data_IF_610114796077
#
_entry.id   IF_610114796077
#
_cell.length_a   1.000
_cell.length_b   1.000
_cell.length_c   1.000
_cell.angle_alpha   90.00
_cell.angle_beta   90.00
_cell.angle_gamma   90.00
#
_symmetry.space_group_name_H-M   'P 1'
#
loop_
_entity.id
_entity.type
_entity.pdbx_description
1 polymer ?
#
# COMPACT_ATOMS: atom_id res chain seq x y z
N UNK A 1 -47.20 -18.42 -51.55
CA UNK A 1 -45.66 -19.71 -50.26
C UNK A 1 -44.65 -18.73 -50.94
N UNK A 2 -43.92 -18.49 -52.06
CA UNK A 2 -42.73 -18.08 -51.84
C UNK A 2 -42.30 -16.39 -51.15
N UNK A 3 -43.22 -15.85 -51.08
CA UNK A 3 -43.52 -14.39 -50.60
C UNK A 3 -43.62 -14.44 -48.68
N UNK A 4 -44.32 -15.50 -48.06
CA UNK A 4 -44.43 -15.41 -47.13
C UNK A 4 -42.74 -16.56 -46.68
N UNK A 5 -42.66 -17.54 -46.90
CA UNK A 5 -41.59 -17.94 -46.74
C UNK A 5 -40.79 -16.74 -46.34
N UNK A 6 -40.10 -15.65 -47.04
CA UNK A 6 -39.39 -14.55 -47.56
C UNK A 6 -39.36 -13.93 -45.92
N UNK A 7 -40.79 -13.44 -45.40
CA UNK A 7 -41.42 -12.64 -44.50
C UNK A 7 -41.14 -13.15 -43.22
N UNK A 8 -40.68 -14.30 -43.14
CA UNK A 8 -40.56 -14.82 -42.18
C UNK A 8 -39.54 -15.59 -41.90
N UNK A 9 -38.15 -15.63 -42.78
CA UNK A 9 -37.05 -15.56 -42.68
C UNK A 9 -36.43 -14.28 -42.28
N UNK A 10 -36.82 -13.17 -42.64
CA UNK A 10 -36.65 -11.50 -42.03
C UNK A 10 -36.91 -11.60 -40.93
N UNK A 11 -38.04 -12.36 -40.38
CA UNK A 11 -38.55 -12.14 -39.01
C UNK A 11 -37.53 -12.76 -37.97
N UNK A 12 -37.09 -14.11 -38.51
CA UNK A 12 -36.06 -14.31 -37.88
C UNK A 12 -34.81 -13.81 -37.72
N UNK A 13 -34.16 -13.51 -38.78
CA UNK A 13 -32.73 -12.40 -38.47
C UNK A 13 -32.90 -11.16 -37.89
N UNK A 14 -34.15 -10.68 -37.73
CA UNK A 14 -34.46 -9.38 -36.92
C UNK A 14 -34.63 -9.81 -35.31
N UNK A 15 -34.46 -11.23 -34.85
CA UNK A 15 -34.66 -11.89 -33.23
C UNK A 15 -32.83 -11.86 -32.85
N UNK A 16 -32.04 -11.73 -33.78
CA UNK A 16 -30.56 -12.31 -33.08
C UNK A 16 -29.87 -10.82 -32.87
N UNK A 17 -30.85 -9.95 -32.85
CA UNK A 17 -30.05 -8.31 -32.79
C UNK A 17 -29.57 -8.10 -31.34
N UNK A 18 -30.23 -8.51 -30.05
CA UNK A 18 -29.23 -8.29 -28.70
C UNK A 18 -28.15 -9.63 -28.64
N UNK A 19 -26.95 -9.55 -29.05
CA UNK A 19 -25.62 -9.87 -28.62
C UNK A 19 -25.09 -8.97 -27.36
N UNK A 20 -25.71 -9.60 -25.90
CA UNK A 20 -25.29 -9.14 -24.88
C UNK A 20 -23.65 -9.09 -24.68
N UNK A 21 -23.11 -7.85 -25.41
CA UNK A 21 -21.99 -7.84 -25.07
C UNK A 21 -21.24 -8.27 -23.71
N UNK A 22 -20.44 -8.96 -23.20
CA UNK A 22 -20.27 -9.22 -21.56
C UNK A 22 -19.41 -7.79 -21.70
N UNK A 23 -19.38 -6.78 -21.20
CA UNK A 23 -18.15 -6.10 -20.61
C UNK A 23 -17.53 -6.59 -19.60
N UNK A 24 -16.26 -7.36 -19.53
CA UNK A 24 -16.01 -8.01 -18.38
C UNK A 24 -15.32 -6.66 -17.21
N UNK A 25 -15.81 -6.69 -16.03
CA UNK A 25 -15.60 -5.70 -15.40
C UNK A 25 -14.45 -5.54 -15.29
N UNK A 26 -13.63 -4.41 -15.18
CA UNK A 26 -12.40 -4.53 -14.76
C UNK A 26 -11.56 -4.71 -13.56
N UNK A 27 -10.44 -5.45 -13.45
CA UNK A 27 -10.42 -6.09 -11.63
C UNK A 27 -9.86 -4.82 -10.97
N UNK A 28 -9.83 -4.84 -9.74
CA UNK A 28 -9.55 -3.77 -8.61
C UNK A 28 -8.64 -4.03 -7.97
N UNK A 29 -7.79 -3.15 -7.36
CA UNK A 29 -7.00 -3.03 -6.67
C UNK A 29 -7.45 -2.22 -5.25
N UNK A 30 -7.35 -2.69 -4.00
CA UNK A 30 -8.17 -2.14 -3.16
C UNK A 30 -6.80 -0.93 -2.37
N UNK A 31 -6.63 -0.24 -1.44
CA UNK A 31 -5.77 0.42 -0.53
C UNK A 31 -6.69 0.31 0.76
N UNK A 32 -6.27 -0.38 1.76
CA UNK A 32 -7.33 0.11 2.97
C UNK A 32 -6.01 0.56 3.71
N UNK A 33 -6.10 1.98 3.95
CA UNK A 33 -5.29 3.10 5.04
C UNK A 33 -6.56 3.62 5.93
N UNK A 34 -6.12 4.93 6.42
CA UNK A 34 -6.45 5.72 7.38
C UNK A 34 -6.83 7.34 6.51
N UNK A 35 -7.59 7.41 5.74
CA UNK A 35 -7.64 8.70 5.04
C UNK A 35 -8.48 10.01 6.60
N UNK A 36 -9.24 9.75 7.55
CA UNK A 36 -9.46 10.49 8.15
C UNK A 36 -8.95 10.43 9.53
N UNK A 37 -8.67 11.57 10.45
CA UNK A 37 -8.28 11.57 11.87
C UNK A 37 -6.94 11.61 11.74
N UNK A 38 -6.54 11.07 12.74
CA UNK A 38 -4.97 11.10 13.38
C UNK A 38 -4.10 10.48 12.24
N UNK A 39 -4.54 9.20 11.93
CA UNK A 39 -3.37 8.99 10.81
C UNK A 39 -3.55 9.06 9.10
N UNK A 40 -4.73 9.99 8.62
CA UNK A 40 -5.13 10.23 7.74
C UNK A 40 -3.72 10.60 6.61
N UNK A 41 -2.74 11.06 7.03
CA UNK A 41 -1.43 11.29 6.06
C UNK A 41 -0.83 10.29 6.05
N UNK A 42 -1.23 9.04 6.39
CA UNK A 42 -0.71 8.05 5.74
C UNK A 42 -1.44 7.34 4.47
N UNK A 43 -2.79 7.43 4.58
CA UNK A 43 -3.52 6.90 3.63
C UNK A 43 -3.41 8.30 2.44
N UNK A 44 -2.88 9.59 2.79
CA UNK A 44 -2.79 10.29 1.40
C UNK A 44 -1.56 9.93 0.81
N UNK A 45 -0.36 9.82 2.15
CA UNK A 45 0.73 9.38 1.30
C UNK A 45 0.45 8.17 0.21
N UNK A 46 0.14 6.93 0.65
CA UNK A 46 -0.05 5.78 -0.14
C UNK A 46 -1.28 6.27 -1.07
N UNK A 47 -2.04 6.92 -1.20
CA UNK A 47 -3.09 7.28 -2.12
C UNK A 47 -2.30 7.81 -3.66
N UNK A 48 -1.73 8.86 -3.18
CA UNK A 48 -1.29 9.36 -4.45
C UNK A 48 0.16 8.75 -5.29
N UNK A 49 0.84 7.87 -4.19
CA UNK A 49 1.93 6.67 -4.79
C UNK A 49 1.18 5.66 -5.72
N UNK A 50 -0.04 5.36 -5.47
CA UNK A 50 -0.70 4.38 -6.20
C UNK A 50 -1.54 4.91 -6.99
N UNK A 51 -2.03 5.82 -7.21
CA UNK A 51 -2.13 6.98 -8.25
C UNK A 51 -0.78 6.79 -8.98
N UNK A 52 -0.13 7.50 -8.63
CA UNK A 52 1.47 7.46 -9.85
C UNK A 52 1.20 5.85 -10.38
N UNK A 53 1.61 5.22 -9.71
CA UNK A 53 2.09 3.41 -10.38
C UNK A 53 0.67 3.54 -11.29
N UNK A 54 -0.39 3.87 -10.94
CA UNK A 54 -1.35 3.16 -11.92
C UNK A 54 -1.18 4.17 -13.07
N UNK A 55 -1.00 5.49 -13.16
CA UNK A 55 -0.19 5.81 -14.37
C UNK A 55 0.44 5.93 -15.00
N UNK A 56 1.82 5.23 -14.34
CA UNK A 56 2.95 4.67 -15.34
C UNK A 56 2.95 3.37 -15.93
N UNK A 57 1.96 2.44 -15.09
CA UNK A 57 1.61 1.45 -15.60
C UNK A 57 0.91 1.03 -16.96
N UNK A 58 0.11 2.42 -17.14
CA UNK A 58 -1.27 2.42 -18.04
C UNK A 58 -2.30 1.00 -18.33
N UNK A 59 -2.57 0.26 -17.02
CA UNK A 59 -3.37 -0.76 -17.00
C UNK A 59 -4.96 -0.26 -17.05
N UNK A 60 -6.28 -1.29 -17.76
CA UNK A 60 -6.83 -0.48 -16.96
C UNK A 60 -7.67 -1.17 -15.89
N UNK A 61 -6.99 -1.16 -14.69
CA UNK A 61 -7.38 -1.84 -13.28
C UNK A 61 -7.94 -0.26 -12.72
N UNK A 62 -8.64 -1.01 -11.53
CA UNK A 62 -9.88 -0.07 -10.83
C UNK A 62 -9.53 0.47 -9.28
N UNK A 63 -8.72 1.08 -9.14
CA UNK A 63 -8.51 1.74 -8.37
C UNK A 63 -9.55 2.24 -6.76
N UNK A 64 -9.35 1.62 -5.52
CA UNK A 64 -10.60 1.37 -4.46
C UNK A 64 -10.07 1.77 -3.57
N UNK A 65 -9.27 3.16 -3.35
CA UNK A 65 -9.16 3.35 -1.73
C UNK A 65 -10.30 3.86 -0.75
N UNK A 66 -9.83 2.42 0.08
CA UNK A 66 -11.09 2.57 1.53
C UNK A 66 -10.27 3.17 2.74
N UNK A 67 -10.99 3.63 3.60
CA UNK A 67 -11.02 3.95 5.04
C UNK A 67 -11.10 3.21 5.97
N UNK A 68 -9.96 2.64 6.71
CA UNK A 68 -10.07 2.23 7.89
C UNK A 68 -11.05 2.12 8.98
N UNK A 69 -11.49 3.70 8.76
CA UNK A 69 -12.70 4.04 9.95
C UNK A 69 -11.96 4.42 11.23
N UNK A 70 -10.24 4.00 10.97
CA UNK A 70 -9.88 4.43 12.53
C UNK A 70 -9.69 3.65 13.90
N UNK A 71 -10.29 2.53 13.58
CA UNK A 71 -10.91 1.57 14.77
C UNK A 71 -10.60 -0.31 14.17
N UNK A 72 -9.71 -1.04 14.38
CA UNK A 72 -9.57 -2.10 14.38
C UNK A 72 -11.16 -2.96 14.04
N UNK A 73 -12.38 -2.58 14.76
CA UNK A 73 -13.57 -3.20 14.49
C UNK A 73 -14.10 -2.79 12.84
N UNK A 74 -13.78 -1.32 12.98
CA UNK A 74 -13.94 -0.71 11.14
C UNK A 74 -13.25 -1.18 10.44
N UNK A 75 -11.86 -1.39 10.38
CA UNK A 75 -10.57 -1.84 9.88
C UNK A 75 -11.28 -3.40 9.05
N UNK A 76 -11.48 -4.66 9.92
CA UNK A 76 -12.04 -5.60 9.92
C UNK A 76 -13.15 -5.28 9.08
N UNK A 77 -14.37 -4.75 9.23
CA UNK A 77 -15.92 -5.08 8.59
C UNK A 77 -15.31 -4.41 7.39
N UNK A 78 -14.22 -3.11 7.35
CA UNK A 78 -14.12 -2.91 5.82
C UNK A 78 -13.69 -4.16 4.89
N UNK A 79 -12.34 -4.57 4.99
CA UNK A 79 -11.33 -5.91 4.63
C UNK A 79 -12.68 -7.11 4.36
N UNK A 80 -13.63 -7.28 5.42
CA UNK A 80 -15.01 -8.32 5.10
C UNK A 80 -15.32 -7.94 3.45
N UNK A 81 -15.61 -6.98 3.67
CA UNK A 81 -16.31 -5.98 2.50
C UNK A 81 -15.97 -6.19 0.93
N UNK A 82 -14.38 -5.89 1.34
CA UNK A 82 -13.21 -6.13 0.41
C UNK A 82 -13.05 -7.72 0.00
N UNK A 83 -13.52 -8.70 0.33
CA UNK A 83 -13.41 -10.00 0.39
C UNK A 83 -14.70 -10.63 -0.21
N UNK A 84 -15.49 -9.83 0.10
CA UNK A 84 -17.15 -10.47 -0.93
C UNK A 84 -17.00 -9.78 -2.34
N UNK A 85 -16.13 -8.75 -2.25
CA UNK A 85 -16.71 -7.86 -3.96
C UNK A 85 -15.04 -9.06 -4.57
N UNK A 86 -16.08 -9.97 -5.56
CA UNK A 86 -15.06 -10.86 -6.53
C UNK A 86 -14.10 -10.11 -7.40
N UNK A 87 -14.20 -8.84 -7.87
CA UNK A 87 -13.53 -7.90 -8.56
C UNK A 87 -12.25 -7.10 -7.58
N UNK A 88 -12.33 -7.10 -7.07
CA UNK A 88 -10.96 -7.44 -5.60
C UNK A 88 -9.91 -8.12 -5.90
N UNK A 89 -8.74 -7.99 -6.36
CA UNK A 89 -7.97 -9.20 -6.81
C UNK A 89 -6.43 -8.78 -6.08
N UNK A 90 -6.43 -8.09 -5.18
CA UNK A 90 -5.28 -7.54 -4.31
C UNK A 90 -5.69 -6.42 -3.26
N UNK A 91 -5.22 -6.08 -2.24
CA UNK A 91 -5.36 -5.36 -1.24
C UNK A 91 -3.72 -5.05 -0.61
N UNK A 92 -3.80 -3.32 -0.73
CA UNK A 92 -2.46 -2.87 -0.13
C UNK A 92 -3.22 -2.45 1.36
N UNK A 93 -2.30 -2.65 2.50
CA UNK A 93 -2.86 -2.41 4.01
C UNK A 93 -1.47 -1.07 4.09
N UNK A 94 -2.36 -0.12 4.47
CA UNK A 94 -1.33 0.72 5.84
C UNK A 94 -1.97 1.12 7.10
N UNK A 95 -0.96 1.25 8.18
CA UNK A 95 -1.81 2.00 9.55
C UNK A 95 -1.49 0.92 10.49
N UNK A 96 -1.88 0.96 11.22
CA UNK A 96 -2.05 -0.07 12.91
C UNK A 96 -3.43 -0.78 12.81
N UNK A 97 -4.15 -0.56 12.06
CA UNK A 97 -5.50 -1.01 11.92
C UNK A 97 -6.21 -1.82 10.62
N UNK A 98 -5.53 -1.26 9.99
CA UNK A 98 -5.57 -1.93 8.54
C UNK A 98 -4.86 -3.32 8.46
N UNK A 99 -3.33 -2.94 9.08
CA UNK A 99 -2.35 -4.01 9.15
C UNK A 99 -2.34 -5.08 9.97
N UNK A 100 -3.27 -4.79 11.33
CA UNK A 100 -3.72 -5.45 12.02
C UNK A 100 -4.38 -7.28 12.16
N UNK A 101 -3.38 -8.33 12.68
CA UNK A 101 -3.91 -9.55 12.37
C UNK A 101 -5.44 -10.10 11.98
N UNK A 102 -6.16 -9.56 12.54
CA UNK A 102 -7.82 -9.86 12.51
C UNK A 102 -7.97 -9.17 11.19
N UNK A 103 -7.35 -8.32 10.83
CA UNK A 103 -7.90 -7.46 9.58
C UNK A 103 -6.98 -8.15 8.35
N UNK A 104 -6.47 -8.88 8.59
CA UNK A 104 -5.48 -9.74 7.61
C UNK A 104 -6.54 -11.00 7.36
N UNK A 105 -6.83 -11.54 8.64
CA UNK A 105 -7.65 -12.96 8.44
C UNK A 105 -9.14 -12.69 8.13
N UNK A 106 -9.58 -11.25 8.53
CA UNK A 106 -10.89 -10.96 7.58
C UNK A 106 -11.18 -10.76 6.50
N UNK A 107 -9.97 -10.70 5.88
CA UNK A 107 -9.41 -10.68 4.20
C UNK A 107 -9.71 -11.87 3.32
N UNK A 108 -9.34 -13.07 4.21
CA UNK A 108 -10.28 -14.61 3.60
C UNK A 108 -9.15 -15.27 2.87
N UNK A 109 -9.05 -15.50 1.29
CA UNK A 109 -8.20 -15.49 0.21
C UNK A 109 -7.61 -14.53 -0.40
N UNK A 110 -8.47 -13.00 -0.30
CA UNK A 110 -7.72 -11.83 -0.82
C UNK A 110 -6.49 -11.55 -0.64
N UNK A 111 -5.48 -11.50 -1.52
CA UNK A 111 -3.66 -11.58 -1.18
C UNK A 111 -4.03 -9.81 -0.87
N UNK A 112 -2.58 -9.91 0.02
CA UNK A 112 -2.38 -8.42 0.93
C UNK A 112 -0.75 -8.15 0.74
N UNK A 113 -0.69 -7.45 0.58
CA UNK A 113 0.90 -6.78 0.69
C UNK A 113 0.42 -5.47 1.83
N UNK A 114 1.31 -5.43 2.57
CA UNK A 114 1.27 -4.95 3.94
C UNK A 114 2.28 -3.96 3.84
N UNK A 115 2.24 -2.67 3.61
CA UNK A 115 3.07 -1.76 2.77
C UNK A 115 3.81 -0.84 3.75
N UNK A 116 5.13 -1.62 4.40
CA UNK A 116 6.14 -0.59 5.61
C UNK A 116 5.35 -1.49 6.89
N UNK A 117 6.29 -1.57 8.09
CA UNK A 117 6.33 -2.10 9.65
C UNK A 117 5.32 -1.05 10.60
N UNK A 118 3.98 -1.76 10.54
CA UNK A 118 3.16 -1.47 10.84
C UNK A 118 2.87 -2.66 12.99
N UNK A 119 4.30 -2.70 13.19
CA UNK A 119 3.82 -4.04 14.28
C UNK A 119 2.91 -4.97 14.10
N UNK A 120 2.91 -5.52 12.95
CA UNK A 120 2.32 -6.55 12.33
C UNK A 120 2.83 -8.03 11.67
N UNK A 121 2.53 -8.73 11.81
CA UNK A 121 3.06 -10.50 10.85
C UNK A 121 2.14 -10.38 10.23
N UNK A 122 2.87 -11.32 9.30
CA UNK A 122 1.83 -12.33 8.23
C UNK A 122 0.55 -13.27 9.29
N UNK A 123 -0.30 -12.79 9.23
CA UNK A 123 -1.19 -13.84 9.81
C UNK A 123 -1.91 -14.93 9.37
N UNK A 124 -1.76 -15.18 8.09
CA UNK A 124 -1.65 -16.18 7.08
C UNK A 124 -1.20 -16.48 5.46
N UNK A 125 -1.09 -17.50 5.05
CA UNK A 125 -0.85 -17.56 3.48
C UNK A 125 -1.37 -16.50 2.70
N UNK A 126 -0.83 -15.52 1.87
CA UNK A 126 -1.33 -15.09 1.01
C UNK A 126 -0.93 -13.33 1.37
N UNK A 127 -0.76 -12.93 2.11
CA UNK A 127 0.10 -11.43 3.27
C UNK A 127 1.94 -11.85 3.03
N UNK A 128 2.17 -10.31 2.38
CA UNK A 128 3.09 -10.50 1.59
C UNK A 128 3.62 -9.13 2.46
N UNK A 129 4.52 -8.83 3.44
CA UNK A 129 4.94 -7.80 3.97
C UNK A 129 6.45 -7.02 3.15
N UNK A 130 5.91 -6.05 3.04
CA UNK A 130 6.84 -5.15 2.55
C UNK A 130 7.78 -4.26 3.44
N UNK A 131 8.36 -5.00 4.38
CA UNK A 131 9.45 -4.82 5.33
C UNK A 131 10.18 -5.43 5.76
N UNK A 132 11.51 -5.33 5.70
CA UNK A 132 12.22 -6.03 6.63
C UNK A 132 12.04 -6.78 8.05
N UNK A 133 12.11 -8.23 7.91
CA UNK A 133 11.72 -9.05 9.52
C UNK A 133 12.56 -8.75 10.33
N UNK A 134 13.63 -7.88 10.47
CA UNK A 134 14.74 -7.56 11.42
C UNK A 134 14.67 -6.30 11.89
N UNK A 135 12.94 -5.62 11.68
CA UNK A 135 12.91 -4.07 12.01
C UNK A 135 12.19 -4.53 13.05
N UNK A 136 11.63 -5.59 13.81
CA UNK A 136 11.32 -5.75 14.90
C UNK A 136 12.50 -6.18 16.14
N UNK A 137 13.59 -6.33 15.94
CA UNK A 137 14.26 -6.20 16.87
C UNK A 137 15.17 -4.97 17.24
N UNK A 138 14.90 -4.21 16.16
CA UNK A 138 15.49 -2.78 15.99
C UNK A 138 14.55 -1.72 16.23
N UNK A 139 13.88 -1.58 16.27
CA UNK A 139 12.54 -1.16 16.89
C UNK A 139 12.50 -0.86 18.35
N UNK A 140 12.91 -0.22 19.15
CA UNK A 140 13.07 0.29 20.67
C UNK A 140 11.71 0.92 21.30
N UNK A 141 10.98 1.66 20.10
CA UNK A 141 9.47 2.35 20.91
C UNK A 141 8.93 1.27 21.13
N UNK A 142 7.47 1.19 22.22
CA UNK A 142 6.29 0.55 22.13
C UNK A 142 5.50 -0.24 20.59
N UNK A 143 5.51 -1.12 20.51
CA UNK A 143 4.12 -1.47 19.54
C UNK A 143 3.56 -1.07 19.44
N UNK A 144 2.73 -0.39 18.37
CA UNK A 144 1.36 -0.01 18.14
C UNK A 144 0.99 1.12 18.63
N UNK A 145 2.79 2.14 19.61
CA UNK A 145 2.33 3.39 20.44
C UNK A 145 1.73 4.42 19.28
N UNK A 146 0.88 5.05 19.98
CA UNK A 146 0.28 6.40 19.37
C UNK A 146 1.15 7.86 18.98
N UNK A 147 0.84 8.63 17.44
CA UNK A 147 1.97 9.53 17.12
C UNK A 147 2.11 10.55 18.21
N UNK A 148 1.54 10.30 18.95
CA UNK A 148 1.05 11.51 20.10
C UNK A 148 1.84 11.13 21.58
N UNK A 149 2.25 9.97 21.35
CA UNK A 149 2.66 9.22 22.92
C UNK A 149 3.55 9.02 22.33
N UNK A 150 3.84 9.16 21.34
CA UNK A 150 5.30 8.43 20.66
C UNK A 150 6.35 10.15 20.98
N UNK A 151 5.73 10.71 20.54
CA UNK A 151 5.90 12.37 20.55
C UNK A 151 6.69 12.66 21.80
N UNK A 152 6.04 11.78 22.77
CA UNK A 152 6.71 12.44 24.36
C UNK A 152 7.68 11.54 24.90
N UNK A 153 7.95 10.22 24.04
CA UNK A 153 8.94 9.09 24.21
C UNK A 153 10.01 9.52 24.55
N UNK A 154 10.98 9.12 25.87
CA UNK A 154 12.46 9.94 26.40
C UNK A 154 13.40 9.81 25.45
N UNK A 155 14.62 10.21 25.02
CA UNK A 155 15.22 9.59 23.93
C UNK A 155 16.68 9.43 24.92
N UNK A 156 17.37 8.12 24.25
CA UNK A 156 17.52 7.70 22.98
C UNK A 156 16.36 7.37 22.20
N UNK A 157 15.93 6.94 21.48
CA UNK A 157 14.64 5.89 21.25
C UNK A 157 15.07 5.85 19.38
N UNK A 158 14.36 4.56 19.13
CA UNK A 158 14.50 4.06 17.32
C UNK A 158 13.00 3.75 17.23
N UNK A 159 12.44 4.55 16.37
CA UNK A 159 10.79 4.32 15.63
C UNK A 159 10.85 3.68 14.25
N UNK A 160 9.87 2.75 13.97
CA UNK A 160 9.35 2.75 12.89
C UNK A 160 9.50 3.25 11.85
N UNK A 161 8.18 3.70 10.83
CA UNK A 161 7.52 4.93 9.43
C UNK A 161 6.57 5.28 10.68
N UNK A 162 6.00 5.00 11.65
CA UNK A 162 5.09 6.22 12.39
C UNK A 162 6.23 7.82 13.02
N UNK A 163 7.29 7.12 13.00
CA UNK A 163 8.38 8.52 13.59
C UNK A 163 8.74 9.24 12.09
N UNK A 164 8.63 8.89 10.99
CA UNK A 164 8.50 9.37 9.61
C UNK A 164 7.66 10.05 9.47
N UNK A 165 6.70 10.01 10.42
CA UNK A 165 5.44 10.62 9.57
C UNK A 165 5.66 12.53 9.71
N UNK A 166 4.80 12.95 8.62
CA UNK A 166 4.92 14.76 8.83
C UNK A 166 4.66 15.49 10.23
N UNK A 167 3.62 14.83 11.00
CA UNK A 167 3.44 15.37 12.35
C UNK A 167 4.13 14.74 13.45
N UNK A 168 4.78 13.98 13.30
CA UNK A 168 5.73 13.44 14.01
C UNK A 168 7.08 14.36 14.55
N UNK A 169 7.44 14.88 14.11
CA UNK A 169 8.82 15.81 14.20
C UNK A 169 8.04 17.17 15.17
N UNK A 170 6.86 17.63 14.67
CA UNK A 170 5.89 18.84 14.73
C UNK A 170 5.50 18.73 16.46
N UNK A 171 4.80 17.57 17.22
CA UNK A 171 4.71 17.45 18.03
C UNK A 171 5.53 16.94 19.11
N UNK A 172 7.05 17.21 18.96
CA UNK A 172 8.04 16.91 20.06
C UNK A 172 9.18 17.89 19.98
N UNK A 173 9.67 18.36 21.03
CA UNK A 173 10.39 20.13 21.42
C UNK A 173 11.71 19.54 20.51
N UNK A 174 12.20 18.39 20.90
CA UNK A 174 13.89 18.00 20.54
C UNK A 174 13.84 16.86 19.95
N UNK A 175 14.21 16.61 18.76
CA UNK A 175 14.45 15.59 17.72
C UNK A 175 16.10 14.56 18.28
N UNK A 176 16.96 15.34 18.95
CA UNK A 176 18.12 14.98 19.19
C UNK A 176 17.80 13.46 19.74
N UNK A 177 18.48 12.60 19.45
CA UNK A 177 18.95 10.79 19.73
C UNK A 177 17.42 10.38 19.44
N UNK A 178 16.77 10.69 18.36
CA UNK A 178 15.50 10.13 17.61
C UNK A 178 16.10 9.39 16.52
N UNK A 179 15.94 8.47 16.56
CA UNK A 179 16.29 7.12 15.26
C UNK A 179 14.97 6.84 14.34
N UNK A 180 14.61 6.79 13.33
CA UNK A 180 14.11 6.35 12.23
C UNK A 180 15.08 4.91 11.45
N UNK A 181 14.11 3.73 11.62
CA UNK A 181 14.46 2.70 10.66
C UNK A 181 13.34 2.66 9.59
N UNK A 182 13.75 2.31 8.90
CA UNK A 182 12.81 1.79 7.91
C UNK A 182 13.22 0.89 6.12
N UNK A 183 12.57 -0.04 5.84
CA UNK A 183 13.04 -0.53 4.53
C UNK A 183 12.99 0.28 3.31
N UNK A 184 11.89 1.79 3.66
CA UNK A 184 12.16 2.72 2.41
C UNK A 184 13.28 3.67 2.75
N UNK A 185 13.42 3.94 1.13
CA UNK A 185 14.86 4.84 0.56
C UNK A 185 13.69 6.15 0.70
N UNK A 186 14.62 7.31 1.22
CA UNK A 186 14.05 8.58 0.85
C UNK A 186 13.82 9.14 -0.92
N UNK A 187 12.40 9.58 -0.84
CA UNK A 187 12.21 10.12 -2.31
C UNK A 187 13.77 10.96 -2.92
N UNK A 188 13.99 10.58 -4.12
CA UNK A 188 14.73 11.53 -4.92
C UNK A 188 13.69 12.65 -5.89
N UNK A 189 14.55 13.57 -6.16
CA UNK A 189 14.13 14.91 -6.84
C UNK A 189 13.23 14.47 -8.12
N UNK A 190 13.50 12.85 -8.56
CA UNK A 190 12.59 12.88 -9.76
C UNK A 190 10.88 12.16 -9.29
N UNK A 191 11.04 11.09 -8.46
CA UNK A 191 9.96 10.34 -8.17
C UNK A 191 9.15 11.80 -7.23
N UNK A 192 10.15 12.42 -6.18
CA UNK A 192 8.90 13.76 -5.63
C UNK A 192 8.17 14.43 -7.08
N UNK A 193 8.82 14.79 -7.53
CA UNK A 193 8.09 16.12 -9.08
C UNK A 193 6.99 15.08 -9.65
N UNK A 194 7.40 13.59 -10.13
CA UNK A 194 6.20 12.99 -10.62
C UNK A 194 5.22 12.66 -9.78
N UNK A 195 5.28 12.67 -8.28
CA UNK A 195 4.09 12.39 -7.22
C UNK A 195 3.61 13.65 -6.90
N UNK A 196 4.17 14.91 -7.02
CA UNK A 196 3.20 15.99 -6.99
C UNK A 196 2.57 16.65 -8.07
N UNK A 197 2.95 15.82 -9.18
CA UNK A 197 2.50 16.16 -10.43
C UNK A 197 1.38 15.06 -10.32
N UNK A 198 1.49 14.30 -9.88
CA UNK A 198 0.21 12.82 -10.04
C UNK A 198 -1.27 13.65 -9.52
N UNK A 199 -0.93 14.73 -8.79
CA UNK A 199 -2.57 15.40 -8.43
C UNK A 199 -2.27 17.35 -7.43
N UNK A 200 -2.75 17.78 -7.93
CA UNK A 200 -2.92 19.11 -7.44
C UNK A 200 -2.54 19.30 -5.82
N UNK A 201 -3.17 18.31 -5.08
CA UNK A 201 -3.23 18.55 -3.58
C UNK A 201 -2.01 17.53 -3.02
N UNK A 202 -1.59 17.08 -3.74
CA UNK A 202 -0.32 15.76 -3.62
C UNK A 202 0.69 16.58 -2.51
N UNK A 203 0.56 15.41 -1.19
CA UNK A 203 1.84 15.88 -0.48
C UNK A 203 3.35 16.16 -0.63
N UNK A 204 3.98 16.18 0.10
CA UNK A 204 5.77 15.97 0.09
C UNK A 204 5.20 14.34 0.07
N UNK A 205 6.37 13.54 -0.62
CA UNK A 205 6.19 11.96 -0.46
C UNK A 205 7.14 11.88 0.66
N UNK A 206 6.85 11.11 1.61
CA UNK A 206 7.46 10.62 2.56
C UNK A 206 8.24 8.71 2.15
N UNK A 207 8.59 8.12 3.35
CA UNK A 207 9.02 6.80 3.41
C UNK A 207 7.82 5.96 2.79
N UNK A 208 6.62 6.27 3.39
CA UNK A 208 5.77 5.32 3.09
C UNK A 208 4.65 5.73 1.52
N UNK A 209 5.26 6.49 0.78
CA UNK A 209 5.22 7.22 -0.46
C UNK A 209 5.96 5.80 -1.32
N UNK A 210 7.42 5.61 -1.25
CA UNK A 210 8.32 4.77 -1.79
C UNK A 210 7.26 3.62 -1.58
N UNK A 211 7.08 3.58 -0.82
CA UNK A 211 6.77 1.71 -0.56
C UNK A 211 5.85 1.36 -1.14
N UNK A 212 5.05 2.52 -0.95
CA UNK A 212 3.24 2.27 -1.36
C UNK A 212 3.42 2.65 -2.72
N UNK A 213 4.13 3.04 -3.96
CA UNK A 213 4.24 3.03 -5.04
C UNK A 213 5.17 1.39 -5.56
N UNK A 214 5.57 1.06 -4.81
CA UNK A 214 6.06 -0.06 -5.29
C UNK A 214 5.56 -1.35 -5.22
N UNK A 215 4.65 -1.05 -3.63
CA UNK A 215 3.13 -2.23 -3.37
C UNK A 215 2.55 -2.12 -4.56
N UNK A 216 2.26 -0.96 -5.43
CA UNK A 216 1.15 -0.84 -6.00
C UNK A 216 1.50 -1.46 -7.50
N UNK A 217 2.95 -0.89 -8.17
CA UNK A 217 3.57 -1.34 -8.97
C UNK A 217 3.52 -3.02 -9.10
N UNK A 218 3.68 -3.76 -7.86
CA UNK A 218 3.82 -5.46 -7.76
C UNK A 218 2.92 -5.61 -8.11
N UNK A 219 1.63 -4.85 -7.13
CA UNK A 219 0.55 -5.69 -7.52
C UNK A 219 -0.05 -5.36 -8.91
N UNK A 220 -0.25 -4.77 -9.52
CA UNK A 220 -0.47 -4.29 -11.14
C UNK A 220 0.38 -5.40 -11.98
N UNK A 221 1.35 -5.58 -11.58
CA UNK A 221 2.40 -6.28 -12.00
C UNK A 221 1.53 -7.94 -12.21
N UNK A 222 1.38 -8.30 -11.46
CA UNK A 222 0.87 -9.85 -11.03
C UNK A 222 -0.92 -9.88 -11.31
N UNK A 223 -1.69 -8.81 -11.48
CA UNK A 223 -2.88 -8.58 -11.89
C UNK A 223 -3.15 -8.59 -12.90
N UNK A 224 -3.97 -8.81 -13.90
CA UNK A 224 -5.11 -8.53 -14.50
C UNK A 224 -6.22 -9.46 -14.61
N UNK A 225 -7.69 -8.71 -15.73
CA UNK A 225 -8.67 -8.93 -15.63
C UNK A 225 -9.39 -10.45 -15.74
N UNK A 226 -8.29 -11.03 -15.97
CA UNK A 226 -8.66 -12.58 -16.12
C UNK A 226 -8.39 -13.69 -15.01
N UNK A 227 -7.21 -12.59 -14.18
CA UNK A 227 -6.26 -13.63 -13.02
C UNK A 227 -7.37 -13.05 -11.67
N UNK A 228 -7.21 -14.44 -11.17
CA UNK A 228 -7.66 -14.96 -9.70
C UNK A 228 -7.00 -14.44 -8.69
N UNK A 229 -8.11 -14.63 -7.94
CA UNK A 229 -7.10 -14.29 -6.09
C UNK A 229 -5.83 -15.30 -5.97
N UNK A 230 -6.31 -16.41 -6.30
CA UNK A 230 -5.42 -17.59 -5.95
C UNK A 230 -4.39 -17.71 -6.65
N UNK A 231 -4.06 -17.00 -8.11
CA UNK A 231 -3.61 -17.10 -9.00
C UNK A 231 -2.32 -15.86 -8.58
N UNK A 232 -2.88 -14.05 -8.14
CA UNK A 232 -2.20 -13.24 -7.68
C UNK A 232 -1.44 -13.77 -6.61
N UNK A 233 -1.72 -14.67 -5.64
CA UNK A 233 -1.52 -14.82 -4.56
C UNK A 233 -0.30 -16.01 -4.84
N UNK A 234 -0.19 -16.94 -5.46
CA UNK A 234 0.83 -17.98 -6.15
C UNK A 234 1.79 -16.91 -7.12
N UNK A 235 1.61 -15.51 -7.71
CA UNK A 235 2.36 -15.06 -8.49
C UNK A 235 3.21 -13.78 -7.67
N UNK A 236 2.84 -13.48 -6.63
CA UNK A 236 3.06 -12.40 -5.26
C UNK A 236 4.18 -13.50 -5.16
N UNK A 237 3.75 -14.95 -4.52
CA UNK A 237 4.57 -15.50 -3.72
C UNK A 237 6.24 -15.92 -4.70
N UNK A 238 6.27 -15.72 -5.77
CA UNK A 238 7.07 -16.26 -6.63
C UNK A 238 7.62 -15.44 -7.73
N UNK A 239 7.34 -13.84 -6.94
CA UNK A 239 7.70 -12.50 -7.42
C UNK A 239 9.24 -12.30 -7.40
N UNK A 240 9.43 -11.17 -8.83
CA UNK A 240 10.83 -11.10 -8.60
C UNK A 240 10.55 -9.64 -9.44
N UNK A 241 10.90 -8.31 -8.66
CA UNK A 241 10.59 -7.06 -9.41
C UNK A 241 11.75 -6.58 -8.80
N UNK A 242 12.23 -5.48 -9.32
CA UNK A 242 13.18 -4.53 -9.26
C UNK A 242 12.14 -3.09 -9.06
N UNK A 243 12.18 -2.78 -7.48
CA UNK A 243 11.61 -1.09 -7.15
C UNK A 243 11.99 0.05 -7.26
N UNK A 244 11.82 0.52 -6.51
CA UNK A 244 12.33 2.06 -5.98
C UNK A 244 13.40 1.82 -5.07
N UNK A 245 12.79 1.12 -4.09
CA UNK A 245 13.79 0.71 -2.94
C UNK A 245 14.44 -0.57 -2.91
N UNK A 246 14.75 -0.98 -4.27
CA UNK A 246 15.31 -2.02 -4.98
C UNK A 246 15.08 -4.18 -4.67
N UNK A 247 15.32 -5.12 -5.51
CA UNK A 247 14.83 -5.79 -5.82
C UNK A 247 13.59 -6.22 -4.65
N UNK A 248 12.56 -7.00 -4.60
CA UNK A 248 11.44 -7.39 -3.90
C UNK A 248 11.45 -8.31 -4.32
N UNK A 249 11.61 -9.40 -3.63
CA UNK A 249 11.10 -10.71 -3.57
C UNK A 249 10.57 -11.46 -2.22
N UNK A 250 9.98 -12.42 -2.21
CA UNK A 250 9.00 -12.44 -0.88
C UNK A 250 9.52 -13.89 0.03
N UNK A 251 10.26 -14.10 1.26
CA UNK A 251 10.53 -15.30 1.96
C UNK A 251 9.50 -15.46 3.53
N UNK A 252 9.11 -16.33 3.25
CA UNK A 252 8.59 -16.87 4.73
C UNK A 252 7.27 -15.87 5.29
N UNK A 253 6.33 -14.50 3.66
CA UNK A 253 5.95 -13.83 3.78
C UNK A 253 6.25 -12.22 4.15
N UNK A 254 7.76 -12.07 4.00
CA UNK A 254 8.26 -10.95 4.17
C UNK A 254 9.27 -10.68 3.06
N UNK A 255 9.67 -9.35 2.94
CA UNK A 255 10.71 -9.20 1.87
C UNK A 255 11.89 -9.42 2.31
N UNK A 256 12.29 -10.66 1.40
CA UNK A 256 13.84 -11.11 1.77
C UNK A 256 14.34 -10.32 1.04
N UNK A 257 15.61 -10.27 2.39
CA UNK A 257 16.93 -9.10 1.94
C UNK A 257 16.99 -7.87 2.12
N UNK A 258 15.62 -7.41 2.71
CA UNK A 258 15.05 -6.14 2.42
C UNK A 258 15.94 -5.35 3.17
N UNK A 259 16.34 -3.82 2.60
CA UNK A 259 17.49 -3.27 2.96
C UNK A 259 16.23 -2.86 4.33
N UNK A 260 17.65 -2.26 5.45
CA UNK A 260 17.17 -1.23 6.34
C UNK A 260 17.87 -0.17 6.13
N UNK A 261 17.40 1.34 6.33
CA UNK A 261 17.84 2.69 6.32
C UNK A 261 17.56 2.96 7.49
N UNK A 262 18.58 4.02 8.45
CA UNK A 262 18.27 4.70 9.25
C UNK A 262 18.25 5.65 8.79
N UNK A 263 17.42 6.76 9.76
CA UNK A 263 17.07 8.25 9.31
C UNK A 263 17.38 8.97 10.25
N UNK A 264 17.41 10.17 10.95
CA UNK A 264 17.57 11.14 11.75
C UNK A 264 16.77 12.47 11.79
N UNK A 265 16.66 13.43 12.58
CA UNK A 265 16.46 14.74 11.98
C UNK A 265 17.24 15.72 11.82
N UNK A 266 17.34 16.27 10.58
CA UNK A 266 18.59 17.85 10.29
C UNK A 266 17.62 19.18 11.56
N UNK A 267 18.73 19.95 11.51
CA UNK A 267 18.41 20.97 11.83
C UNK A 267 16.77 21.71 11.09
N UNK A 268 16.77 21.39 10.50
CA UNK A 268 15.35 21.95 9.93
C UNK A 268 14.74 21.22 10.10
N UNK A 269 14.59 19.76 10.76
CA UNK A 269 13.35 18.56 11.04
C UNK A 269 13.00 18.11 10.11
N UNK A 270 13.83 18.29 8.95
CA UNK A 270 13.50 17.25 8.16
C UNK A 270 14.24 16.19 8.13
N UNK A 271 13.73 15.00 7.69
CA UNK A 271 14.44 13.49 7.26
C UNK A 271 15.40 13.44 6.90
N UNK A 272 17.17 13.02 6.90
CA UNK A 272 18.05 12.98 6.40
C UNK A 272 18.33 11.33 7.00
N UNK A 273 18.76 10.93 5.82
CA UNK A 273 20.12 9.73 6.15
C UNK A 273 20.94 9.83 7.55
N UNK A 274 20.91 8.73 8.47
CA UNK A 274 22.24 9.14 9.68
C UNK A 274 23.53 9.60 9.34
N UNK A 275 23.90 8.94 8.10
CA UNK A 275 25.40 9.21 7.94
C UNK A 275 25.34 10.73 7.21
N UNK A 276 24.44 11.44 7.13
CA UNK A 276 24.54 13.12 6.73
C UNK A 276 24.19 13.91 7.79
N UNK A 277 23.98 13.41 9.21
CA UNK A 277 23.91 14.05 9.94
C UNK A 277 24.90 14.46 10.85
N UNK A 278 25.43 13.19 10.76
CA UNK A 278 27.30 13.00 11.68
C UNK A 278 27.93 14.37 10.86
N UNK A 279 28.06 14.30 9.43
CA UNK A 279 28.64 15.23 8.94
C UNK A 279 28.18 17.01 9.16
N UNK A 280 27.25 17.02 9.81
CA UNK A 280 26.74 18.51 10.25
C UNK A 280 27.15 18.72 11.82
N UNK A 281 27.26 18.39 12.47
CA UNK A 281 27.63 18.87 13.94
C UNK A 281 29.07 19.04 13.97
#
# INVERSE_FOLDING_TARGET
MAAEILCWLAGLLLLSGCAVWRTELPARVALLASFEGRYREVGYNAFYAVRLALADAALEIEFLPVDDGGTAESAQQRARALAVDPQVRAVLLLGYHAAAAETQLALDDLPAIVVGHWSAQPARAGVFMLAAQALDTLITAPARIDVTDAAELASPVTGGDVFALAQFPLLRDRLDGVTIVSSARLPDADFAARYRASAQFAPAPGLLAMLAYDAAALALQVTDANTTRAQVSQRLGAVRYEGLNGLITFENGYWADAPIYYYAYDQRRLLAPVDRVIEQR
#
